data_IF_483170300897
#
_entry.id   IF_483170300897
#
_cell.length_a   1.000
_cell.length_b   1.000
_cell.length_c   1.000
_cell.angle_alpha   90.00
_cell.angle_beta   90.00
_cell.angle_gamma   90.00
#
_symmetry.space_group_name_H-M   'P 1'
#
loop_
_entity.id
_entity.type
_entity.pdbx_description
1 polymer ?
#
# COMPACT_ATOMS: atom_id res chain seq x y z
N UNK A 1 20.08 17.10 -18.06
CA UNK A 1 18.96 17.02 -17.21
C UNK A 1 17.82 17.75 -17.70
N UNK A 2 16.74 17.50 -17.83
CA UNK A 2 15.47 18.09 -18.10
C UNK A 2 15.42 19.28 -17.12
N UNK A 3 14.40 20.25 -17.20
CA UNK A 3 13.62 21.26 -16.31
C UNK A 3 12.38 20.19 -15.23
N UNK A 4 11.93 19.45 -15.90
CA UNK A 4 10.68 18.29 -15.46
C UNK A 4 11.72 17.23 -14.89
N UNK A 5 12.93 16.28 -14.84
CA UNK A 5 13.00 15.95 -14.13
C UNK A 5 14.15 16.70 -12.96
N UNK A 6 14.21 18.30 -13.06
CA UNK A 6 15.14 19.03 -12.63
C UNK A 6 13.57 19.15 -10.94
N UNK A 7 12.79 19.61 -11.56
CA UNK A 7 11.90 19.76 -10.76
C UNK A 7 11.29 18.13 -9.81
N UNK A 8 10.83 17.52 -10.41
CA UNK A 8 10.99 16.12 -9.96
C UNK A 8 11.96 16.08 -8.86
N UNK A 9 13.24 16.34 -9.26
CA UNK A 9 14.74 15.70 -7.85
C UNK A 9 14.38 16.49 -6.86
N UNK A 10 13.65 18.21 -7.38
CA UNK A 10 13.91 19.16 -6.02
C UNK A 10 12.86 18.54 -5.24
N UNK A 11 11.55 18.09 -5.77
CA UNK A 11 10.11 17.66 -4.45
C UNK A 11 10.76 16.59 -3.88
N UNK A 12 11.37 15.90 -4.51
CA UNK A 12 12.27 14.18 -3.85
C UNK A 12 12.92 14.40 -2.81
N UNK A 13 13.87 15.45 -2.86
CA UNK A 13 14.58 16.07 -2.24
C UNK A 13 13.57 16.59 -1.13
N UNK A 14 13.03 17.49 -1.77
CA UNK A 14 12.49 18.26 0.06
C UNK A 14 11.84 17.41 0.34
N UNK A 15 10.93 16.54 -0.15
CA UNK A 15 10.15 15.33 0.90
C UNK A 15 11.13 15.07 1.74
N UNK A 16 12.45 14.31 1.27
CA UNK A 16 13.31 13.43 2.08
C UNK A 16 13.90 14.01 3.32
N UNK A 17 13.98 15.88 2.44
CA UNK A 17 14.48 16.59 3.80
C UNK A 17 13.66 16.50 5.18
N UNK A 18 12.40 16.76 4.49
CA UNK A 18 11.08 17.05 5.54
C UNK A 18 11.30 15.82 5.96
N UNK A 19 10.63 14.70 5.90
CA UNK A 19 10.61 13.21 6.14
C UNK A 19 11.99 13.35 6.97
N UNK A 20 13.02 13.22 6.90
CA UNK A 20 14.48 13.10 7.73
C UNK A 20 14.06 13.73 8.55
N UNK A 21 13.44 15.45 8.32
CA UNK A 21 13.64 16.32 10.13
C UNK A 21 12.99 15.30 10.82
N UNK A 22 11.38 15.28 10.69
CA UNK A 22 10.48 14.72 11.49
C UNK A 22 11.17 13.30 11.48
N UNK A 23 11.58 12.85 11.42
CA UNK A 23 11.85 11.30 12.14
C UNK A 23 13.35 11.61 12.79
N UNK A 24 14.31 12.31 12.86
CA UNK A 24 15.14 12.92 13.51
C UNK A 24 14.77 13.77 14.91
N UNK A 25 13.65 14.83 14.54
CA UNK A 25 12.39 15.13 15.88
C UNK A 25 12.11 14.15 16.54
N UNK A 26 11.20 13.22 16.25
CA UNK A 26 10.84 12.02 16.95
C UNK A 26 11.77 11.01 17.28
N UNK A 27 13.31 10.66 16.80
CA UNK A 27 14.28 10.13 17.44
C UNK A 27 14.95 11.20 18.81
N UNK A 28 15.03 12.67 18.81
CA UNK A 28 15.24 13.19 19.48
C UNK A 28 14.64 12.89 20.89
N UNK A 29 12.77 12.97 20.86
CA UNK A 29 11.85 12.63 21.63
C UNK A 29 12.01 11.45 21.96
N UNK A 30 12.25 10.62 21.58
CA UNK A 30 12.14 8.49 21.98
C UNK A 30 13.52 8.55 22.57
N UNK A 31 14.99 9.03 22.75
CA UNK A 31 16.14 8.86 23.19
C UNK A 31 15.63 9.99 24.36
N UNK A 32 15.01 10.78 24.23
CA UNK A 32 14.68 11.43 25.86
C UNK A 32 13.64 10.97 26.57
N UNK A 33 12.81 9.96 26.14
CA UNK A 33 11.93 9.23 26.82
C UNK A 33 12.38 8.09 27.64
N UNK A 34 13.35 7.50 26.62
CA UNK A 34 13.77 6.32 26.88
C UNK A 34 14.39 6.55 28.52
N UNK A 35 15.57 7.81 28.27
CA UNK A 35 16.50 7.79 29.22
C UNK A 35 15.15 8.20 30.74
N UNK A 36 14.58 8.91 30.47
CA UNK A 36 13.39 9.28 31.24
C UNK A 36 11.92 9.09 31.01
N UNK A 37 11.28 8.03 31.70
CA UNK A 37 9.92 7.53 31.61
C UNK A 37 9.18 8.54 32.41
N UNK A 38 7.80 8.69 32.03
CA UNK A 38 6.90 9.94 32.61
C UNK A 38 6.25 9.18 33.29
N UNK A 39 6.16 9.62 34.82
CA UNK A 39 5.67 9.18 35.97
C UNK A 39 4.10 8.69 35.44
N UNK A 40 3.11 9.37 34.65
CA UNK A 40 2.33 8.80 34.15
C UNK A 40 2.05 7.31 33.85
N UNK A 41 3.30 7.18 32.97
CA UNK A 41 3.15 6.10 31.65
C UNK A 41 3.39 4.68 32.81
N UNK A 42 4.06 4.95 33.94
CA UNK A 42 4.59 3.59 34.66
C UNK A 42 3.48 3.32 35.40
N UNK A 43 2.46 3.62 35.00
CA UNK A 43 0.77 2.75 35.37
C UNK A 43 0.22 2.08 34.09
N UNK A 44 0.72 1.83 33.48
CA UNK A 44 0.79 1.82 31.81
C UNK A 44 1.54 0.32 31.37
N UNK A 45 3.02 0.74 31.99
CA UNK A 45 4.29 -0.24 31.23
C UNK A 45 5.29 0.04 32.61
N UNK A 46 5.86 -1.18 32.98
CA UNK A 46 7.42 -1.33 33.40
C UNK A 46 7.91 -0.38 32.63
N UNK A 47 9.35 -0.54 33.19
CA UNK A 47 10.47 0.27 33.17
C UNK A 47 11.34 -0.11 32.60
N UNK A 48 10.86 -2.21 31.85
CA UNK A 48 11.81 -3.08 30.79
C UNK A 48 11.18 -2.80 29.25
N UNK A 49 9.21 -2.99 29.90
CA UNK A 49 8.74 -2.63 28.32
C UNK A 49 8.66 -1.26 27.94
N UNK A 50 9.29 -0.32 29.09
CA UNK A 50 9.54 1.06 28.64
C UNK A 50 10.61 1.12 27.16
N UNK A 51 11.64 0.47 28.14
CA UNK A 51 13.28 0.48 27.05
C UNK A 51 12.92 -0.39 26.36
N UNK A 52 12.61 -1.01 25.84
CA UNK A 52 11.79 -2.33 24.84
C UNK A 52 11.42 -1.41 23.80
N UNK A 53 10.08 -1.22 23.82
CA UNK A 53 9.21 0.02 23.15
C UNK A 53 10.23 0.97 22.65
N UNK A 54 10.62 2.15 23.08
CA UNK A 54 11.76 2.95 23.40
C UNK A 54 12.66 2.00 21.86
N UNK A 55 13.58 1.21 22.12
CA UNK A 55 14.97 0.65 21.61
C UNK A 55 14.10 0.38 20.27
N UNK A 56 12.86 -0.17 20.41
CA UNK A 56 12.15 -1.00 19.16
C UNK A 56 11.77 0.81 18.22
N UNK A 57 10.99 1.62 19.12
CA UNK A 57 11.24 2.81 17.95
C UNK A 57 11.88 3.69 17.16
N UNK A 58 13.11 3.35 18.17
CA UNK A 58 14.54 4.06 17.64
C UNK A 58 15.09 3.47 16.19
N UNK A 59 15.40 1.99 17.20
CA UNK A 59 15.60 1.07 16.02
C UNK A 59 14.87 1.22 14.19
N UNK A 60 13.59 1.28 14.70
CA UNK A 60 13.08 1.17 13.35
C UNK A 60 12.84 2.67 12.70
N UNK A 61 12.89 3.37 13.20
CA UNK A 61 13.11 5.14 12.56
C UNK A 61 14.18 5.53 12.41
N UNK A 62 15.51 4.81 12.58
CA UNK A 62 16.75 4.94 11.98
C UNK A 62 16.97 3.95 11.04
N UNK A 63 16.48 3.10 10.77
CA UNK A 63 15.96 1.87 9.43
C UNK A 63 15.23 2.87 8.68
N UNK A 64 14.23 3.47 8.77
CA UNK A 64 13.32 4.24 8.04
C UNK A 64 14.32 5.08 7.41
N UNK A 65 15.01 6.68 7.99
CA UNK A 65 15.95 7.06 7.29
C UNK A 65 16.67 6.31 6.29
N UNK A 66 17.49 5.68 6.81
CA UNK A 66 18.49 5.21 5.83
C UNK A 66 17.82 4.38 4.70
N UNK A 67 16.59 3.33 4.60
CA UNK A 67 16.09 3.07 3.55
C UNK A 67 15.72 4.14 2.98
N UNK A 68 15.03 5.42 3.24
CA UNK A 68 14.13 6.53 2.71
C UNK A 68 15.93 7.14 1.90
N UNK A 69 16.81 7.33 2.52
CA UNK A 69 18.30 7.28 1.66
C UNK A 69 18.31 7.35 1.12
N UNK A 70 18.46 5.64 1.07
CA UNK A 70 19.06 4.83 -0.11
C UNK A 70 17.88 4.89 -1.37
N UNK A 71 16.63 4.82 -1.13
CA UNK A 71 15.37 4.89 -1.84
C UNK A 71 15.06 6.29 -2.71
N UNK A 72 15.75 7.17 -2.37
CA UNK A 72 16.68 8.42 -2.73
C UNK A 72 17.11 8.78 -4.01
N UNK A 73 18.37 7.83 -3.69
CA UNK A 73 19.51 7.09 -4.22
C UNK A 73 19.21 6.52 -5.55
N UNK A 74 17.77 5.38 -5.39
CA UNK A 74 17.96 4.65 -6.39
C UNK A 74 16.70 5.60 -7.01
N UNK A 75 15.68 5.99 -6.71
CA UNK A 75 15.18 7.13 -7.25
C UNK A 75 16.03 8.14 -8.23
N UNK A 76 16.78 8.48 -7.96
CA UNK A 76 17.60 9.37 -8.76
C UNK A 76 17.98 8.71 -9.74
N UNK A 77 18.42 7.28 -9.56
CA UNK A 77 19.09 6.37 -10.84
C UNK A 77 17.85 6.50 -11.99
N UNK A 78 16.45 6.26 -11.36
CA UNK A 78 15.50 5.53 -11.70
C UNK A 78 14.94 6.68 -12.98
N UNK A 79 15.26 7.82 -12.16
CA UNK A 79 14.71 9.24 -13.29
C UNK A 79 15.55 9.20 -14.07
N UNK A 80 16.73 9.44 -13.92
CA UNK A 80 17.55 9.85 -14.73
C UNK A 80 18.06 9.09 -15.88
N UNK A 81 18.38 7.77 -16.31
CA UNK A 81 18.91 7.02 -16.49
C UNK A 81 17.76 5.72 -16.59
N UNK A 82 17.28 4.77 -15.68
CA UNK A 82 16.89 3.62 -15.97
C UNK A 82 15.36 3.66 -16.74
N UNK A 83 14.71 4.89 -16.00
CA UNK A 83 13.29 4.94 -17.20
C UNK A 83 13.05 5.81 -18.37
N UNK A 84 14.41 6.93 -19.13
CA UNK A 84 14.24 7.10 -20.18
C UNK A 84 15.07 5.55 -21.07
N UNK A 85 16.05 5.10 -20.14
CA UNK A 85 16.92 3.79 -21.02
C UNK A 85 15.90 2.82 -21.23
N UNK A 86 14.64 2.27 -20.18
CA UNK A 86 13.95 1.32 -20.77
C UNK A 86 12.77 1.40 -21.64
N UNK A 87 12.24 2.64 -21.58
CA UNK A 87 11.43 3.06 -22.62
C UNK A 87 11.78 3.56 -23.96
N UNK A 88 13.27 3.78 -23.94
CA UNK A 88 13.50 4.05 -25.56
C UNK A 88 13.94 2.96 -26.08
N UNK A 89 14.14 1.54 -25.03
CA UNK A 89 14.68 0.51 -25.60
C UNK A 89 13.64 -0.48 -26.00
N UNK A 90 12.94 -0.52 -25.34
CA UNK A 90 11.48 -0.83 -25.35
C UNK A 90 10.31 -0.46 -25.93
N UNK A 91 10.17 0.07 -26.93
CA UNK A 91 9.48 0.91 -27.56
C UNK A 91 8.13 0.02 -27.06
N UNK A 92 7.45 0.55 -26.32
CA UNK A 92 5.70 0.99 -26.35
C UNK A 92 4.56 1.68 -26.92
N UNK A 93 5.01 2.66 -28.21
CA UNK A 93 4.27 3.46 -28.35
C UNK A 93 2.47 2.49 -29.05
N UNK A 94 1.96 3.53 -29.89
CA UNK A 94 0.78 2.98 -30.20
C UNK A 94 0.35 1.95 -31.31
N UNK A 95 1.84 1.55 -31.99
CA UNK A 95 1.45 0.76 -33.14
C UNK A 95 1.73 -0.49 -32.42
N UNK A 96 2.71 -0.61 -31.04
CA UNK A 96 3.03 -1.81 -30.46
C UNK A 96 1.68 -2.88 -30.11
N UNK A 97 2.00 -3.84 -29.89
CA UNK A 97 0.73 -4.63 -29.02
C UNK A 97 0.39 -3.81 -27.83
N UNK A 98 -0.96 -3.89 -27.08
CA UNK A 98 -1.48 -3.61 -26.47
C UNK A 98 -0.93 -4.48 -24.85
N UNK A 99 -0.85 -5.74 -24.96
CA UNK A 99 -0.39 -6.61 -23.93
C UNK A 99 1.07 -6.76 -24.13
N UNK A 100 1.95 -6.81 -25.15
CA UNK A 100 3.16 -5.83 -24.76
C UNK A 100 3.52 -5.19 -24.29
N UNK A 101 3.12 -3.98 -24.71
CA UNK A 101 3.12 -2.67 -23.55
C UNK A 101 2.91 -2.82 -21.69
N UNK A 102 1.99 -3.30 -21.83
CA UNK A 102 1.18 -3.90 -20.43
C UNK A 102 2.14 -4.53 -19.49
N UNK A 103 2.92 -6.05 -19.91
CA UNK A 103 4.15 -6.32 -19.50
C UNK A 103 5.19 -5.95 -19.32
N UNK A 104 5.55 -5.34 -20.40
CA UNK A 104 6.62 -4.31 -20.27
C UNK A 104 6.29 -3.40 -19.19
N UNK A 105 5.45 -2.31 -18.65
CA UNK A 105 4.90 -1.76 -17.78
C UNK A 105 4.80 -2.23 -16.32
N UNK A 106 3.92 -3.81 -16.19
CA UNK A 106 4.42 -4.48 -14.82
C UNK A 106 5.59 -4.88 -14.91
N UNK A 107 6.82 -5.44 -16.04
CA UNK A 107 8.28 -5.46 -15.56
C UNK A 107 9.13 -4.25 -15.27
N UNK A 108 8.60 -3.17 -15.98
CA UNK A 108 9.23 -1.93 -15.00
C UNK A 108 9.37 -1.67 -13.79
N UNK A 109 7.66 -2.23 -13.12
CA UNK A 109 7.45 -2.14 -11.84
C UNK A 109 8.57 -2.74 -10.83
N UNK A 110 8.57 -3.69 -11.47
CA UNK A 110 9.37 -4.94 -10.51
C UNK A 110 10.52 -5.01 -10.76
N UNK A 111 11.50 -4.16 -11.76
CA UNK A 111 12.64 -4.25 -11.84
C UNK A 111 12.76 -2.96 -10.92
N UNK A 112 12.30 -1.73 -10.93
CA UNK A 112 11.97 -0.87 -10.01
C UNK A 112 12.17 -0.90 -8.41
N UNK A 113 11.40 -2.10 -8.26
CA UNK A 113 11.03 -2.15 -7.00
C UNK A 113 12.08 -3.21 -6.21
N UNK A 114 12.88 -4.15 -6.96
CA UNK A 114 13.84 -4.82 -6.74
C UNK A 114 14.63 -4.89 -4.82
N UNK A 115 15.05 -3.48 -4.86
CA UNK A 115 15.87 -2.86 -3.97
C UNK A 115 14.79 -3.27 -2.37
N UNK A 116 13.54 -2.84 -2.80
CA UNK A 116 12.32 -2.97 -1.60
C UNK A 116 12.35 -4.43 -1.18
N UNK A 117 12.26 -5.56 -2.21
CA UNK A 117 12.44 -6.76 -1.13
C UNK A 117 14.03 -7.37 -0.64
N UNK A 118 14.84 -6.37 -1.05
CA UNK A 118 16.42 -6.36 0.23
C UNK A 118 16.22 -5.82 1.28
N UNK A 119 15.44 -4.73 1.38
CA UNK A 119 14.88 -3.77 2.41
C UNK A 119 13.58 -4.66 3.42
N UNK A 120 12.60 -5.07 2.67
CA UNK A 120 11.52 -6.15 3.51
C UNK A 120 11.96 -7.32 3.76
N UNK A 121 13.16 -7.76 3.25
CA UNK A 121 14.05 -9.02 4.02
C UNK A 121 14.77 -8.53 5.27
N UNK A 122 15.68 -7.29 5.42
CA UNK A 122 16.06 -6.86 6.39
C UNK A 122 15.20 -6.47 7.67
N UNK A 123 14.08 -6.11 7.45
CA UNK A 123 12.86 -5.28 8.48
C UNK A 123 12.40 -7.07 9.39
N UNK A 124 12.33 -7.83 8.67
CA UNK A 124 11.70 -9.18 8.95
C UNK A 124 12.53 -9.66 9.66
N UNK A 125 13.96 -9.83 8.96
CA UNK A 125 14.81 -11.02 9.74
C UNK A 125 15.90 -10.51 9.97
N UNK A 126 16.45 -9.10 10.57
CA UNK A 126 16.94 -8.15 11.32
C UNK A 126 16.15 -7.11 12.20
N UNK A 127 15.47 -6.46 11.65
CA UNK A 127 14.30 -5.23 12.69
C UNK A 127 13.79 -6.54 13.56
N UNK A 128 12.73 -6.93 12.91
CA UNK A 128 11.47 -7.42 13.62
C UNK A 128 11.96 -8.64 14.64
N UNK A 129 12.76 -9.63 14.11
CA UNK A 129 13.64 -10.30 14.43
C UNK A 129 14.04 -10.50 15.85
N UNK A 130 15.15 -9.13 16.20
CA UNK A 130 15.64 -8.64 17.42
C UNK A 130 14.97 -7.93 18.25
N UNK A 131 13.51 -7.84 17.94
CA UNK A 131 12.52 -7.89 19.30
C UNK A 131 11.92 -8.98 19.21
N UNK A 132 11.84 -9.51 18.40
CA UNK A 132 10.96 -10.84 18.48
C UNK A 132 9.64 -10.52 18.19
N UNK A 133 9.27 -10.04 17.37
CA UNK A 133 8.34 -9.94 16.72
C UNK A 133 7.82 -11.03 15.27
N UNK A 134 9.21 -10.99 14.53
CA UNK A 134 9.29 -12.53 13.63
C UNK A 134 9.23 -13.33 14.07
N UNK A 135 7.78 -13.97 13.12
CA UNK A 135 7.98 -15.79 13.45
C UNK A 135 7.86 -16.46 12.38
N UNK A 136 8.14 -15.39 10.81
CA UNK A 136 8.16 -15.96 9.77
C UNK A 136 9.61 -16.99 9.38
N UNK A 137 9.51 -17.68 8.48
CA UNK A 137 10.96 -18.93 7.99
C UNK A 137 11.04 -18.37 6.98
N UNK A 138 12.78 -18.12 6.43
CA UNK A 138 12.76 -17.85 5.13
C UNK A 138 12.39 -18.28 4.21
N UNK A 139 11.55 -19.59 4.40
CA UNK A 139 11.25 -20.36 3.06
C UNK A 139 9.65 -20.22 3.12
N UNK A 140 9.03 -19.78 4.30
CA UNK A 140 7.46 -18.81 4.34
C UNK A 140 7.64 -17.64 3.64
N UNK A 141 8.56 -16.94 4.11
CA UNK A 141 8.75 -15.48 3.14
C UNK A 141 9.18 -15.30 1.76
N UNK A 142 9.74 -16.26 1.29
CA UNK A 142 9.87 -16.40 0.07
C UNK A 142 9.03 -16.94 -1.02
N UNK A 143 8.15 -18.28 -0.12
CA UNK A 143 7.27 -18.35 -1.29
C UNK A 143 6.21 -17.34 -0.92
N UNK A 144 5.79 -16.44 0.45
CA UNK A 144 4.76 -15.66 0.06
C UNK A 144 5.48 -14.23 -0.71
N UNK A 145 6.35 -14.06 -1.21
CA UNK A 145 6.97 -12.90 -1.85
C UNK A 145 6.98 -13.97 -3.40
N UNK A 146 6.94 -15.04 -3.97
CA UNK A 146 6.71 -15.32 -5.19
C UNK A 146 5.20 -15.60 -5.36
N UNK A 147 4.49 -15.79 -4.45
CA UNK A 147 2.77 -15.81 -4.62
C UNK A 147 2.34 -13.88 -4.92
N UNK A 148 2.95 -13.15 -4.23
CA UNK A 148 2.46 -11.48 -4.15
C UNK A 148 2.89 -11.26 -5.67
N UNK A 149 4.37 -12.02 -6.13
CA UNK A 149 4.81 -11.30 -7.31
C UNK A 149 3.58 -12.36 -8.41
N UNK A 150 3.76 -13.02 -8.48
CA UNK A 150 2.65 -13.58 -9.23
C UNK A 150 1.62 -13.47 -9.50
N UNK A 151 0.78 -13.25 -8.21
CA UNK A 151 -0.72 -12.49 -8.48
C UNK A 151 -0.99 -11.53 -8.89
N UNK A 152 0.63 -10.28 -8.26
CA UNK A 152 0.79 -8.71 -9.06
C UNK A 152 0.81 -8.71 -10.31
N UNK A 153 1.32 -10.15 -10.96
CA UNK A 153 1.59 -9.88 -12.41
C UNK A 153 0.13 -10.40 -12.78
N UNK A 154 -0.56 -11.61 -12.42
CA UNK A 154 -1.65 -11.95 -13.10
C UNK A 154 -2.66 -11.03 -13.32
N UNK A 155 -2.73 -10.31 -12.29
CA UNK A 155 -3.54 -8.74 -11.93
C UNK A 155 -3.49 -7.73 -13.00
N UNK A 156 -1.84 -7.44 -12.60
CA UNK A 156 -1.58 -5.94 -13.31
C UNK A 156 -1.69 -6.07 -15.11
N UNK A 157 -0.80 -7.11 -15.16
CA UNK A 157 -1.01 -7.07 -16.40
C UNK A 157 -2.42 -7.12 -17.32
N UNK A 158 -3.44 -7.77 -17.00
CA UNK A 158 -4.76 -7.53 -17.44
C UNK A 158 -5.05 -6.18 -17.37
N UNK A 159 -5.05 -5.88 -15.93
CA UNK A 159 -5.52 -4.01 -15.69
C UNK A 159 -4.89 -3.36 -16.40
N UNK A 160 -3.57 -3.28 -16.58
CA UNK A 160 -2.92 -2.26 -17.31
C UNK A 160 -3.34 -2.42 -18.61
N UNK A 161 -3.12 -3.67 -19.32
CA UNK A 161 -4.08 -4.15 -20.71
C UNK A 161 -5.02 -3.28 -21.02
N UNK A 162 -6.16 -3.51 -20.35
CA UNK A 162 -7.69 -3.03 -20.11
C UNK A 162 -7.52 -1.47 -20.27
N UNK A 163 -7.03 -0.56 -19.36
CA UNK A 163 -6.14 0.16 -19.34
C UNK A 163 -5.80 1.00 -20.87
N UNK A 164 -4.72 0.57 -21.38
CA UNK A 164 -4.38 0.84 -22.74
C UNK A 164 -5.14 0.54 -23.80
N UNK A 165 -6.00 -0.47 -24.07
CA UNK A 165 -6.83 -0.66 -24.79
C UNK A 165 -7.99 0.35 -24.73
N UNK A 166 -8.32 0.73 -23.28
CA UNK A 166 -9.45 1.85 -23.46
C UNK A 166 -9.44 3.00 -23.78
N UNK A 167 -7.93 3.26 -23.57
CA UNK A 167 -7.31 4.12 -24.00
C UNK A 167 -7.25 4.58 -25.38
N UNK A 168 -6.81 3.39 -26.38
CA UNK A 168 -6.56 3.15 -27.35
C UNK A 168 -7.86 3.34 -28.20
N UNK A 169 -8.90 2.87 -27.89
CA UNK A 169 -10.59 2.61 -28.36
C UNK A 169 -11.17 3.38 -28.10
N UNK A 170 -11.15 4.31 -27.25
CA UNK A 170 -12.15 5.53 -26.84
C UNK A 170 -11.83 6.70 -27.36
N UNK A 171 -10.16 7.16 -27.12
CA UNK A 171 -9.85 7.97 -27.84
C UNK A 171 -10.01 8.54 -29.21
N UNK A 172 -10.44 7.38 -29.96
CA UNK A 172 -11.03 7.81 -31.59
C UNK A 172 -12.11 8.47 -31.62
N UNK A 173 -13.20 7.87 -30.03
CA UNK A 173 -14.53 8.88 -30.38
C UNK A 173 -14.77 10.10 -29.43
N UNK A 174 -13.91 10.53 -28.73
CA UNK A 174 -14.42 10.92 -27.85
C UNK A 174 -13.30 11.54 -26.87
N UNK A 175 -13.06 12.76 -26.18
CA UNK A 175 -11.71 13.16 -26.14
C UNK A 175 -12.25 13.22 -23.99
N UNK A 176 -13.00 12.83 -23.96
CA UNK A 176 -13.50 12.18 -22.39
C UNK A 176 -13.30 10.51 -22.53
N UNK A 177 -12.84 10.09 -23.38
CA UNK A 177 -12.43 8.47 -23.32
C UNK A 177 -11.71 8.40 -21.70
N UNK A 178 -11.17 9.11 -20.92
CA UNK A 178 -10.04 9.24 -19.86
C UNK A 178 -11.28 8.92 -18.40
N UNK A 179 -12.75 9.19 -18.91
CA UNK A 179 -14.12 9.14 -18.01
C UNK A 179 -14.20 7.61 -17.58
N UNK A 180 -14.21 7.14 -19.36
CA UNK A 180 -14.77 5.47 -19.63
C UNK A 180 -13.66 4.61 -19.08
N UNK A 181 -12.41 4.59 -19.46
CA UNK A 181 -11.29 4.10 -18.87
C UNK A 181 -11.43 4.13 -17.24
N UNK A 182 -11.33 5.46 -16.80
CA UNK A 182 -12.04 5.38 -15.30
C UNK A 182 -13.06 4.37 -14.72
N UNK A 183 -13.88 4.73 -15.19
CA UNK A 183 -15.15 3.77 -15.08
C UNK A 183 -14.68 1.92 -14.78
N UNK A 184 -14.56 1.76 -15.94
CA UNK A 184 -13.46 0.60 -16.46
C UNK A 184 -12.81 0.34 -14.64
N UNK A 185 -11.64 0.94 -14.85
CA UNK A 185 -10.81 1.32 -13.84
C UNK A 185 -11.49 0.93 -12.32
N UNK A 186 -12.09 1.73 -12.13
CA UNK A 186 -13.27 1.68 -10.34
C UNK A 186 -14.08 0.36 -10.18
N UNK A 187 -14.62 0.32 -11.68
CA UNK A 187 -15.47 -1.07 -10.99
C UNK A 187 -14.54 -2.09 -10.64
N UNK A 188 -13.63 -2.49 -11.66
CA UNK A 188 -12.38 -3.68 -11.41
C UNK A 188 -12.11 -3.16 -9.84
N UNK A 189 -11.26 -2.20 -9.27
CA UNK A 189 -11.35 -2.16 -8.44
C UNK A 189 -12.57 -2.09 -7.01
N UNK A 190 -14.24 -2.35 -7.34
CA UNK A 190 -14.23 -2.29 -6.42
C UNK A 190 -14.92 -4.23 -6.51
N UNK A 191 -15.13 -4.78 -7.65
CA UNK A 191 -14.87 -5.98 -7.82
C UNK A 191 -13.84 -6.17 -6.76
N UNK A 192 -12.48 -6.22 -7.36
CA UNK A 192 -10.91 -6.81 -6.23
C UNK A 192 -11.45 -6.08 -4.72
N UNK A 193 -11.65 -5.12 -4.65
CA UNK A 193 -12.16 -5.08 -3.00
C UNK A 193 -13.05 -6.04 -2.38
N UNK A 194 -14.01 -6.70 -3.04
CA UNK A 194 -15.10 -7.72 -2.75
C UNK A 194 -14.40 -9.15 -2.64
N UNK A 195 -13.61 -9.07 -3.93
CA UNK A 195 -12.98 -10.33 -3.96
C UNK A 195 -11.70 -10.69 -3.36
N UNK A 196 -10.74 -9.57 -2.92
CA UNK A 196 -9.76 -9.93 -2.22
C UNK A 196 -9.49 -10.68 -1.21
N UNK A 197 -10.46 -10.25 -0.29
CA UNK A 197 -10.38 -11.18 1.21
C UNK A 197 -10.84 -12.37 0.93
N UNK A 198 -11.49 -12.78 -0.48
CA UNK A 198 -11.90 -14.50 -0.38
C UNK A 198 -11.03 -14.79 -1.02
N UNK A 199 -10.58 -14.76 -1.80
CA UNK A 199 -9.42 -15.33 -2.85
C UNK A 199 -8.05 -15.01 -2.84
N UNK A 200 -7.31 -13.83 -2.47
CA UNK A 200 -6.34 -13.48 -2.13
C UNK A 200 -5.68 -13.77 -0.76
N UNK A 201 -6.74 -13.32 0.33
CA UNK A 201 -5.90 -13.20 1.88
C UNK A 201 -5.93 -15.23 2.08
N UNK A 202 -6.68 -16.02 1.91
CA UNK A 202 -6.44 -17.40 1.98
C UNK A 202 -5.18 -18.19 1.41
N UNK A 203 -5.05 -17.01 0.52
CA UNK A 203 -3.55 -18.05 -0.25
C UNK A 203 -2.64 -17.78 0.87
N UNK A 204 -2.29 -16.91 1.54
CA UNK A 204 -1.40 -16.21 2.51
C UNK A 204 -2.31 -16.87 3.85
N UNK A 205 -2.89 -16.79 4.18
CA UNK A 205 -3.55 -17.00 5.89
C UNK A 205 -4.40 -18.59 5.95
N UNK A 206 -4.57 -19.15 6.83
CA UNK A 206 -5.68 -19.58 7.18
C UNK A 206 -6.78 -18.77 7.67
N UNK A 207 -7.87 -18.96 7.21
CA UNK A 207 -9.24 -18.79 8.66
C UNK A 207 -10.18 -19.61 8.81
N UNK A 208 -10.68 -19.88 10.01
CA UNK A 208 -11.46 -20.69 10.38
C UNK A 208 -12.31 -20.09 11.04
N UNK A 209 -13.47 -20.78 11.31
CA UNK A 209 -14.74 -19.75 12.52
C UNK A 209 -14.26 -19.91 13.86
N UNK A 210 -14.28 -18.83 14.37
CA UNK A 210 -14.26 -18.62 15.53
C UNK A 210 -15.08 -20.02 16.73
N UNK A 211 -14.42 -20.26 17.81
CA UNK A 211 -15.17 -21.45 18.62
C UNK A 211 -15.84 -20.74 19.07
N UNK A 212 -16.12 -22.24 19.55
CA UNK A 212 -17.82 -22.04 20.86
C UNK A 212 -17.14 -21.78 21.85
N UNK A 213 -18.27 -20.54 22.85
CA UNK A 213 -17.72 -20.30 24.03
C UNK A 213 -17.64 -18.73 24.10
N UNK A 214 -17.51 -18.02 25.57
CA UNK A 214 -17.85 -16.91 26.19
C UNK A 214 -17.26 -15.51 24.90
N UNK A 215 -16.22 -15.54 24.56
CA UNK A 215 -15.79 -14.56 23.70
C UNK A 215 -16.64 -14.94 22.34
N UNK A 216 -16.90 -16.18 21.74
CA UNK A 216 -17.82 -15.46 20.52
C UNK A 216 -19.34 -15.37 20.85
N UNK A 217 -19.90 -15.94 22.15
CA UNK A 217 -21.31 -15.55 22.60
C UNK A 217 -21.35 -13.56 22.69
N UNK A 218 -20.20 -13.08 23.68
CA UNK A 218 -19.97 -11.89 23.60
C UNK A 218 -19.97 -11.02 22.41
N UNK A 219 -19.11 -11.37 21.51
CA UNK A 219 -18.63 -10.65 20.27
C UNK A 219 -20.26 -10.84 19.45
N UNK A 220 -21.14 -12.00 19.70
CA UNK A 220 -22.54 -11.49 18.91
C UNK A 220 -23.22 -10.82 19.52
N UNK A 221 -23.28 -10.53 20.82
CA UNK A 221 -24.42 -10.15 21.49
C UNK A 221 -23.92 -8.51 21.30
N UNK A 222 -22.66 -8.29 21.26
CA UNK A 222 -21.75 -6.93 20.75
C UNK A 222 -22.81 -6.65 19.86
N UNK A 223 -22.42 -7.57 18.51
CA UNK A 223 -22.92 -6.93 17.16
C UNK A 223 -24.24 -6.99 16.89
N UNK A 224 -24.94 -7.93 17.42
CA UNK A 224 -26.57 -7.65 17.61
C UNK A 224 -26.89 -6.45 18.35
N UNK A 225 -26.86 -6.00 19.48
CA UNK A 225 -27.11 -4.53 20.12
C UNK A 225 -26.94 -3.80 19.10
N UNK A 226 -25.72 -3.83 18.01
CA UNK A 226 -25.15 -2.75 17.46
C UNK A 226 -25.80 -2.36 16.19
N UNK A 227 -26.56 -3.93 15.93
CA UNK A 227 -27.85 -3.94 14.61
C UNK A 227 -26.22 -4.19 13.24
N UNK A 228 -25.32 -4.77 13.99
CA UNK A 228 -24.28 -5.24 13.10
C UNK A 228 -24.40 -6.53 12.52
N UNK A 229 -25.49 -6.98 11.41
CA UNK A 229 -25.32 -8.26 11.08
C UNK A 229 -24.26 -9.24 10.26
N UNK A 230 -23.45 -9.56 11.22
CA UNK A 230 -22.64 -10.21 10.44
C UNK A 230 -22.89 -11.84 10.18
N UNK A 231 -22.26 -12.36 9.27
CA UNK A 231 -22.93 -13.91 8.81
C UNK A 231 -21.59 -14.60 10.22
N UNK A 232 -20.46 -14.24 10.32
CA UNK A 232 -19.23 -14.80 10.73
C UNK A 232 -18.55 -14.52 11.69
N UNK A 233 -17.61 -15.14 12.57
CA UNK A 233 -16.72 -14.26 13.08
C UNK A 233 -15.28 -15.04 12.46
N UNK A 234 -14.38 -15.18 11.96
CA UNK A 234 -13.41 -15.65 11.71
C UNK A 234 -11.95 -15.18 11.93
N UNK A 235 -11.32 -16.39 12.78
CA UNK A 235 -9.69 -16.10 13.07
C UNK A 235 -8.97 -16.48 12.07
N UNK A 236 -7.93 -15.60 12.12
CA UNK A 236 -6.88 -15.45 11.27
C UNK A 236 -5.53 -16.21 11.83
N UNK A 237 -5.07 -16.73 10.97
CA UNK A 237 -3.65 -17.41 11.64
C UNK A 237 -2.44 -16.20 11.44
N UNK A 238 -2.76 -15.59 12.23
CA UNK A 238 -1.83 -14.48 12.10
C UNK A 238 -0.29 -14.19 12.92
N UNK A 239 -0.68 -15.00 13.83
CA UNK A 239 0.89 -15.75 14.37
C UNK A 239 2.23 -16.60 13.77
N UNK A 240 1.52 -16.99 12.52
CA UNK A 240 2.42 -17.79 11.28
C UNK A 240 3.16 -16.72 11.20
N UNK A 241 3.33 -15.49 10.96
CA UNK A 241 4.57 -14.48 10.21
C UNK A 241 4.90 -13.59 11.78
N UNK A 242 3.91 -12.98 11.75
CA UNK A 242 4.15 -12.09 13.11
C UNK A 242 3.42 -12.14 14.54
N UNK A 243 4.27 -11.71 15.82
CA UNK A 243 3.22 -11.53 16.90
C UNK A 243 2.56 -10.08 17.10
N UNK A 244 2.18 -9.36 16.14
CA UNK A 244 1.57 -8.25 15.97
C UNK A 244 -0.10 -8.92 16.12
N UNK A 245 -0.80 -7.69 16.73
CA UNK A 245 -2.28 -8.21 16.78
C UNK A 245 -3.24 -7.51 15.78
N UNK A 246 -4.30 -7.65 15.41
CA UNK A 246 -5.36 -7.05 14.71
C UNK A 246 -6.33 -7.65 14.72
N UNK A 247 -7.59 -6.55 14.29
CA UNK A 247 -8.92 -7.00 13.72
C UNK A 247 -9.58 -6.54 12.26
N UNK A 248 -10.14 -6.31 11.88
CA UNK A 248 -10.93 -6.07 10.51
C UNK A 248 -12.34 -6.70 10.22
N UNK A 249 -12.98 -5.84 9.65
CA UNK A 249 -14.04 -6.43 8.56
C UNK A 249 -13.70 -7.17 7.01
N UNK A 250 -14.37 -7.91 6.63
CA UNK A 250 -14.76 -7.96 5.31
C UNK A 250 -15.73 -8.04 5.17
N UNK A 251 -16.32 -8.30 3.26
CA UNK A 251 -17.40 -7.98 3.10
C UNK A 251 -18.25 -6.71 2.86
N UNK A 252 -19.17 -7.34 1.90
CA UNK A 252 -20.06 -5.64 1.87
C UNK A 252 -21.95 -6.05 2.07
N UNK A 253 -22.79 -5.13 2.51
CA UNK A 253 -23.75 -5.70 2.75
C UNK A 253 -24.45 -6.33 4.35
N UNK A 254 -24.87 -7.27 3.63
CA UNK A 254 -25.42 -8.16 4.46
C UNK A 254 -24.43 -9.93 4.69
N UNK A 255 -23.35 -9.49 4.20
CA UNK A 255 -22.07 -10.77 3.36
C UNK A 255 -21.07 -10.17 4.09
N UNK A 256 -21.34 -9.73 5.54
CA UNK A 256 -19.95 -9.22 6.05
C UNK A 256 -19.41 -9.97 7.39
N UNK A 257 -18.49 -10.70 7.32
CA UNK A 257 -17.29 -10.95 8.04
C UNK A 257 -16.40 -10.15 9.12
N UNK A 258 -16.54 -10.38 10.20
CA UNK A 258 -15.11 -10.19 11.00
C UNK A 258 -14.20 -11.01 11.10
N UNK A 259 -12.88 -10.39 10.97
CA UNK A 259 -11.72 -11.83 11.29
C UNK A 259 -11.03 -10.89 12.07
N UNK A 260 -10.54 -11.65 13.41
CA UNK A 260 -9.88 -11.12 14.31
C UNK A 260 -8.27 -11.94 14.13
N UNK A 261 -7.43 -11.94 14.52
CA UNK A 261 -5.86 -12.13 14.53
C UNK A 261 -5.97 -13.48 15.66
N UNK A 262 -5.32 -14.67 15.78
CA UNK A 262 -5.17 -15.46 16.85
C UNK A 262 -3.88 -14.58 17.84
N UNK A 263 -3.50 -13.95 17.45
CA UNK A 263 -2.43 -13.01 18.25
C UNK A 263 -3.23 -12.07 19.05
N UNK A 264 -4.40 -11.47 18.90
CA UNK A 264 -5.38 -10.73 19.52
C UNK A 264 -5.73 -11.12 20.50
N UNK A 265 -6.41 -12.55 20.51
CA UNK A 265 -7.29 -13.67 21.04
C UNK A 265 -6.09 -13.99 22.08
N UNK A 266 -4.82 -14.54 21.81
CA UNK A 266 -4.08 -14.92 22.83
C UNK A 266 -3.08 -13.47 23.58
N UNK A 267 -3.21 -12.39 23.29
CA UNK A 267 -3.04 -11.25 23.97
C UNK A 267 -4.04 -10.42 24.80
N UNK A 268 -5.23 -10.85 24.73
CA UNK A 268 -6.36 -10.08 25.40
C UNK A 268 -7.30 -10.34 25.98
N UNK A 269 -8.11 -10.13 27.18
CA UNK A 269 -9.17 -10.75 27.59
C UNK A 269 -10.43 -10.52 26.63
N UNK A 270 -11.20 -11.07 26.80
CA UNK A 270 -12.67 -11.03 26.21
C UNK A 270 -12.86 -9.66 26.18
N UNK A 271 -13.22 -8.39 27.37
CA UNK A 271 -13.45 -7.66 27.73
C UNK A 271 -13.02 -6.65 26.49
N UNK A 272 -11.65 -6.58 26.32
CA UNK A 272 -10.93 -6.01 25.69
C UNK A 272 -10.68 -6.01 24.01
N UNK A 273 -10.64 -7.59 23.59
CA UNK A 273 -11.17 -8.14 22.24
C UNK A 273 -12.70 -7.44 21.82
N UNK A 274 -13.47 -7.64 22.67
CA UNK A 274 -15.15 -6.96 22.68
C UNK A 274 -14.79 -5.30 22.55
N UNK A 275 -14.23 -4.78 23.12
CA UNK A 275 -13.70 -3.71 23.22
C UNK A 275 -13.60 -2.83 21.47
N UNK A 276 -12.16 -3.70 21.07
CA UNK A 276 -11.84 -3.70 20.12
C UNK A 276 -12.73 -3.39 18.80
N UNK A 277 -13.64 -4.48 18.59
CA UNK A 277 -14.44 -5.18 17.88
C UNK A 277 -15.62 -3.79 17.88
N UNK A 278 -16.15 -3.49 18.98
CA UNK A 278 -16.84 -2.38 19.44
C UNK A 278 -16.17 -0.64 18.51
N UNK A 279 -15.19 -0.38 18.09
CA UNK A 279 -14.36 0.43 17.79
C UNK A 279 -14.56 0.30 16.41
N UNK A 280 -14.51 -1.17 16.01
CA UNK A 280 -14.43 -1.32 14.52
C UNK A 280 -15.69 -1.23 14.16
N UNK A 281 -16.97 -1.81 14.91
CA UNK A 281 -18.57 -1.60 14.04
C UNK A 281 -18.23 -0.10 14.21
N UNK A 282 -17.78 0.68 15.52
CA UNK A 282 -18.21 2.16 15.08
C UNK A 282 -17.47 2.97 13.82
N UNK A 283 -16.41 2.18 13.30
CA UNK A 283 -16.08 3.11 11.81
C UNK A 283 -17.22 2.42 10.78
N UNK A 284 -18.21 1.14 10.99
CA UNK A 284 -18.94 0.99 9.99
C UNK A 284 -20.09 1.58 10.09
N UNK A 285 -20.68 1.95 11.65
CA UNK A 285 -21.61 3.40 12.10
C UNK A 285 -21.99 4.24 11.45
N UNK A 286 -20.88 4.49 11.27
CA UNK A 286 -20.18 6.12 10.77
C UNK A 286 -20.00 6.29 8.87
N UNK A 287 -19.96 4.94 8.76
CA UNK A 287 -19.93 4.77 7.07
C UNK A 287 -18.69 5.46 6.90
N UNK A 288 -17.46 4.82 6.97
CA UNK A 288 -16.19 5.23 6.64
C UNK A 288 -15.60 5.09 5.88
N UNK A 289 -16.07 3.92 5.30
CA UNK A 289 -15.83 2.80 3.98
C UNK A 289 -16.41 3.97 2.51
N UNK A 290 -17.96 4.03 2.96
CA UNK A 290 -18.20 4.71 1.77
C UNK A 290 -18.09 6.15 1.36
N UNK A 291 -17.78 6.57 2.60
CA UNK A 291 -17.15 8.10 2.43
C UNK A 291 -15.81 8.03 1.92
N UNK A 292 -14.95 7.05 2.21
CA UNK A 292 -13.64 7.02 1.66
C UNK A 292 -13.83 6.66 0.26
N UNK A 293 -14.70 5.75 -0.26
CA UNK A 293 -14.88 5.61 -1.39
C UNK A 293 -15.41 6.26 -2.40
N UNK A 294 -16.50 7.41 -2.03
CA UNK A 294 -16.69 8.54 -2.17
C UNK A 294 -15.32 9.55 -2.47
N UNK A 295 -14.67 9.81 -1.92
CA UNK A 295 -13.29 10.24 -1.77
C UNK A 295 -12.42 9.89 -3.13
N UNK A 296 -12.19 8.87 -2.86
CA UNK A 296 -11.58 7.97 -3.87
C UNK A 296 -12.14 7.93 -5.04
N UNK A 297 -13.35 8.17 -5.63
CA UNK A 297 -13.79 8.18 -6.63
C UNK A 297 -13.56 9.86 -7.70
N UNK A 298 -14.01 10.47 -6.51
CA UNK A 298 -13.47 11.91 -7.09
C UNK A 298 -12.14 12.47 -7.49
N UNK A 299 -11.00 11.82 -6.52
CA UNK A 299 -9.39 12.03 -6.46
C UNK A 299 -9.50 10.86 -7.84
N UNK A 300 -9.65 9.70 -8.03
CA UNK A 300 -8.94 9.14 -9.63
C UNK A 300 -10.23 9.36 -10.85
N UNK A 301 -11.10 10.20 -9.84
CA UNK A 301 -11.56 10.79 -11.92
C UNK A 301 -11.10 12.18 -11.93
N UNK A 302 -10.79 12.82 -10.87
CA UNK A 302 -9.74 14.07 -11.08
C UNK A 302 -8.18 14.01 -11.81
N UNK A 303 -8.04 12.71 -11.20
CA UNK A 303 -6.56 11.94 -11.74
C UNK A 303 -6.33 11.68 -13.32
N UNK A 304 -7.55 10.91 -13.41
CA UNK A 304 -7.96 10.59 -14.70
C UNK A 304 -7.92 11.82 -15.80
N UNK A 305 -8.54 12.63 -15.80
CA UNK A 305 -8.48 13.72 -16.31
C UNK A 305 -7.63 14.70 -16.42
N UNK A 306 -6.59 14.52 -15.19
CA UNK A 306 -5.56 14.92 -15.17
C UNK A 306 -3.97 14.18 -16.28
N UNK A 307 -4.31 13.32 -16.20
CA UNK A 307 -3.62 12.18 -16.76
C UNK A 307 -4.14 12.24 -18.47
N UNK A 308 -5.09 12.28 -18.84
CA UNK A 308 -5.19 12.32 -20.12
C UNK A 308 -5.32 13.91 -20.22
N UNK A 309 -4.29 14.97 -20.28
CA UNK A 309 -3.92 16.30 -20.60
C UNK A 309 -2.64 16.05 -20.57
N UNK A 310 -2.16 15.26 -19.46
CA UNK A 310 -0.70 14.86 -19.70
C UNK A 310 -0.17 13.91 -20.85
N UNK A 311 -0.84 12.79 -21.33
CA UNK A 311 -0.92 12.11 -22.13
C UNK A 311 -1.19 13.27 -24.27
N UNK A 312 -1.58 14.30 -23.56
CA UNK A 312 -1.29 15.05 -24.88
C UNK A 312 -0.02 16.23 -24.88
N UNK A 313 0.42 15.87 -24.10
CA UNK A 313 1.81 17.12 -23.64
C UNK A 313 2.88 16.36 -24.58
N UNK A 314 3.79 16.65 -25.28
CA UNK A 314 4.48 16.44 -25.80
C UNK A 314 5.71 16.79 -24.90
N UNK A 315 5.49 18.05 -23.91
CA UNK A 315 6.88 18.71 -23.09
C UNK A 315 7.11 17.40 -21.95
N UNK A 316 5.89 16.87 -21.66
CA UNK A 316 6.06 15.61 -20.42
C UNK A 316 6.95 14.99 -20.90
N UNK A 317 6.80 14.26 -21.98
CA UNK A 317 7.89 12.90 -22.69
C UNK A 317 9.01 13.77 -23.07
N UNK A 318 9.49 14.64 -23.63
CA UNK A 318 10.42 14.89 -23.85
C UNK A 318 11.49 15.70 -22.97
N UNK A 319 10.47 16.19 -21.36
CA UNK A 319 11.28 16.25 -20.11
C UNK A 319 11.21 15.17 -19.74
N UNK A 320 10.96 14.06 -20.10
CA UNK A 320 11.57 12.94 -19.13
C UNK A 320 12.61 11.94 -20.26
N UNK A 321 13.37 12.55 -21.13
CA UNK A 321 13.89 12.05 -22.27
C UNK A 321 13.57 10.94 -23.01
N UNK A 322 12.56 10.92 -23.38
CA UNK A 322 11.87 9.63 -23.89
C UNK A 322 11.77 10.24 -25.65
N UNK A 323 12.13 9.00 -26.37
CA UNK A 323 12.01 8.91 -27.69
C UNK A 323 11.09 9.68 -28.13
N UNK A 324 10.80 10.20 -29.64
CA UNK A 324 9.15 10.72 -30.71
C UNK A 324 8.69 9.64 -30.56
N UNK A 325 8.82 8.13 -30.64
CA UNK A 325 8.20 6.86 -30.97
C UNK A 325 7.44 6.76 -29.66
N UNK A 326 7.94 7.18 -28.27
CA UNK A 326 6.81 7.19 -26.83
C UNK A 326 5.83 8.09 -27.18
N UNK A 327 5.98 9.38 -27.80
CA UNK A 327 4.69 10.32 -27.72
C UNK A 327 3.26 9.70 -27.88
N UNK A 328 2.70 10.42 -26.70
CA UNK A 328 1.45 10.23 -26.75
C UNK A 328 1.44 8.64 -26.10
N UNK A 329 2.54 8.06 -25.89
CA UNK A 329 2.35 6.42 -25.61
C UNK A 329 1.50 6.29 -24.13
N UNK A 330 0.63 5.38 -23.43
CA UNK A 330 -0.02 5.51 -22.46
C UNK A 330 1.03 4.92 -21.19
N UNK A 331 1.91 3.89 -21.84
CA UNK A 331 3.12 3.09 -21.20
C UNK A 331 3.73 4.24 -20.14
N UNK A 332 4.76 4.79 -20.72
CA UNK A 332 5.71 5.20 -19.79
C UNK A 332 5.00 6.23 -19.44
N UNK A 333 4.22 7.23 -19.98
CA UNK A 333 3.54 8.32 -19.03
C UNK A 333 3.08 7.59 -17.62
N UNK A 334 1.80 6.32 -17.77
CA UNK A 334 1.51 5.50 -16.41
C UNK A 334 2.70 5.37 -15.56
N UNK A 335 3.45 4.77 -16.19
CA UNK A 335 4.89 4.34 -15.25
C UNK A 335 5.33 5.42 -14.31
N UNK A 336 5.61 7.32 -14.82
CA UNK A 336 6.16 8.46 -15.13
C UNK A 336 5.25 8.74 -13.21
N UNK A 337 3.86 8.51 -13.87
CA UNK A 337 3.06 8.86 -12.85
C UNK A 337 2.52 7.84 -11.47
N UNK A 338 2.98 6.39 -11.64
CA UNK A 338 3.15 5.53 -11.03
C UNK A 338 3.94 5.79 -9.73
N UNK A 339 5.56 6.43 -10.29
CA UNK A 339 6.60 6.37 -9.72
C UNK A 339 6.75 8.22 -8.95
N UNK A 340 6.50 9.05 -10.09
CA UNK A 340 6.83 10.30 -9.61
C UNK A 340 6.02 11.47 -9.23
N UNK A 341 4.81 10.98 -9.75
CA UNK A 341 3.54 11.15 -9.17
C UNK A 341 3.31 11.74 -7.44
N UNK A 342 3.42 10.79 -6.46
CA UNK A 342 3.70 10.87 -5.36
C UNK A 342 5.02 11.73 -5.16
N UNK A 343 5.79 12.49 -5.25
CA UNK A 343 6.66 13.65 -4.74
C UNK A 343 5.65 14.96 -5.08
N UNK A 344 5.20 15.15 -5.88
CA UNK A 344 3.90 16.49 -5.87
C UNK A 344 2.54 15.73 -5.04
N UNK A 345 2.32 14.24 -4.82
CA UNK A 345 0.72 14.70 -4.18
C UNK A 345 1.31 14.74 -2.54
N UNK A 346 2.50 14.20 -2.08
CA UNK A 346 3.00 14.35 -0.83
C UNK A 346 2.41 15.82 0.13
N UNK A 347 2.40 16.69 -0.58
CA UNK A 347 1.95 17.89 0.13
C UNK A 347 1.02 17.93 0.44
N UNK A 348 0.25 17.67 -0.28
CA UNK A 348 -1.32 17.94 0.25
C UNK A 348 -2.37 16.42 0.87
N UNK A 349 -1.16 15.49 0.83
CA UNK A 349 -1.85 14.21 2.57
C UNK A 349 -1.75 15.01 3.90
N UNK A 350 -2.41 14.64 4.61
CA UNK A 350 -1.86 14.87 6.06
C UNK A 350 -0.86 14.18 6.42
N UNK A 351 -0.25 14.80 7.35
CA UNK A 351 1.25 14.09 7.81
C UNK A 351 0.58 13.14 8.92
#
# INVERSE_FOLDING_TARGET
MTEIQLLILILAFGRFGFETHLGNLNLKQFVSLKEKQPKKTKKLMSEEEWDKASSYSISKTKFSIFEDAFGLLIFSILLFWFFPFFFNYFDTGFKQSTWKCAIFAVLFLYISQIHSIVFDWWRHFKLEEKFGFNKSTGKLWFKDKVIELFLSFLLGVPLLGLLILSFRYFSQFSNLWWVWAFGIFFIIQLVLMVLWPKFILPLFNKLSPLGEGCLRDKLHDLSSKAGFISREIEVIDGSKRSSHSNAFFTGFGKFRKIVIYDTLIEQMEDDEIAAVLAHEIGHYKKGHIPQRLLISFFMGLAFFGFFSISLSSTYLYQGLNLNAENLHSFTPMAMAFSIFMPCFTYWFTPL
#
